data_IF_373822144326
#
_entry.id   IF_373822144326
#
_cell.length_a   1.000
_cell.length_b   1.000
_cell.length_c   1.000
_cell.angle_alpha   90.00
_cell.angle_beta   90.00
_cell.angle_gamma   90.00
#
_symmetry.space_group_name_H-M   'P 1'
#
loop_
_entity.id
_entity.type
_entity.pdbx_description
1 polymer ?
#
# COMPACT_ATOMS: atom_id res chain seq x y z
N UNK A 1 -56.31 -2.34 30.48
CA UNK A 1 -56.51 -2.90 29.43
C UNK A 1 -55.20 -3.96 29.24
N UNK A 2 -55.55 -5.03 28.82
CA UNK A 2 -54.69 -6.23 29.20
C UNK A 2 -53.56 -5.71 28.16
N UNK A 3 -52.11 -6.48 27.98
CA UNK A 3 -52.06 -7.71 27.56
C UNK A 3 -49.96 -7.56 27.64
N UNK A 4 -49.29 -8.24 28.52
CA UNK A 4 -48.48 -9.89 28.65
C UNK A 4 -47.76 -9.72 27.50
N UNK A 5 -46.45 -9.61 27.75
CA UNK A 5 -45.47 -10.75 27.45
C UNK A 5 -45.66 -11.33 26.54
N UNK A 6 -44.40 -11.87 25.76
CA UNK A 6 -44.05 -13.04 25.06
C UNK A 6 -42.49 -12.66 24.43
N UNK A 7 -41.53 -12.95 24.50
CA UNK A 7 -40.71 -14.22 24.90
C UNK A 7 -40.31 -14.56 23.58
N UNK A 8 -39.10 -15.17 23.10
CA UNK A 8 -38.35 -15.69 22.11
C UNK A 8 -38.47 -15.88 20.70
N UNK A 9 -37.67 -15.33 20.12
CA UNK A 9 -36.91 -15.70 18.47
C UNK A 9 -36.06 -16.87 18.65
N UNK A 10 -36.44 -18.00 18.37
CA UNK A 10 -35.46 -19.11 18.63
C UNK A 10 -34.55 -18.95 17.67
N UNK A 11 -33.15 -19.32 17.95
CA UNK A 11 -31.80 -19.68 17.00
C UNK A 11 -32.30 -21.34 16.76
N UNK A 12 -32.69 -21.24 15.10
CA UNK A 12 -32.61 -22.59 14.37
C UNK A 12 -31.66 -22.87 13.47
N UNK A 13 -30.25 -23.42 14.38
CA UNK A 13 -29.24 -23.79 13.21
C UNK A 13 -29.00 -24.57 12.92
N UNK A 14 -29.76 -25.17 11.83
CA UNK A 14 -29.65 -27.04 11.09
C UNK A 14 -28.72 -26.53 10.32
N UNK A 15 -27.70 -27.49 11.08
CA UNK A 15 -26.40 -27.88 10.59
C UNK A 15 -27.23 -29.44 9.97
N UNK A 16 -27.36 -29.45 8.68
CA UNK A 16 -27.77 -30.71 7.86
C UNK A 16 -25.67 -31.19 7.76
N UNK A 17 -25.28 -32.01 8.36
CA UNK A 17 -23.88 -32.46 7.50
C UNK A 17 -24.81 -33.37 7.24
N UNK A 18 -24.98 -34.10 5.71
CA UNK A 18 -24.69 -35.17 5.13
C UNK A 18 -23.89 -35.05 3.66
N UNK A 19 -22.99 -35.88 3.79
CA UNK A 19 -22.29 -36.80 2.88
C UNK A 19 -21.91 -36.13 2.05
N UNK A 20 -20.95 -36.46 1.53
CA UNK A 20 -19.75 -36.21 0.08
C UNK A 20 -20.66 -37.45 -1.01
N UNK A 21 -20.85 -37.63 -2.16
CA UNK A 21 -21.50 -38.31 -2.91
C UNK A 21 -21.64 -37.56 -4.51
N UNK A 22 -20.86 -37.31 -5.41
CA UNK A 22 -21.08 -37.21 -6.65
C UNK A 22 -21.92 -36.28 -7.52
N UNK A 23 -21.32 -35.36 -8.11
CA UNK A 23 -21.42 -35.23 -9.66
C UNK A 23 -22.88 -34.04 -10.07
N UNK A 24 -22.54 -33.33 -10.79
CA UNK A 24 -23.35 -32.95 -11.94
C UNK A 24 -24.50 -31.70 -11.77
N UNK A 25 -24.36 -30.69 -11.75
CA UNK A 25 -25.65 -29.67 -11.80
C UNK A 25 -25.19 -28.31 -11.53
N UNK A 26 -25.53 -27.19 -12.78
CA UNK A 26 -25.30 -25.88 -12.40
C UNK A 26 -25.83 -25.10 -11.23
N UNK A 27 -25.68 -24.06 -11.62
CA UNK A 27 -26.30 -22.75 -11.11
C UNK A 27 -24.90 -21.68 -11.66
N UNK A 28 -25.51 -20.72 -12.02
CA UNK A 28 -24.79 -19.85 -13.15
C UNK A 28 -24.33 -18.86 -12.13
N UNK A 29 -23.32 -18.23 -11.42
CA UNK A 29 -23.04 -18.04 -10.69
C UNK A 29 -22.49 -16.75 -11.28
N UNK A 30 -22.75 -15.92 -12.16
CA UNK A 30 -22.10 -14.66 -12.83
C UNK A 30 -22.04 -13.33 -11.78
N UNK A 31 -21.32 -13.71 -10.84
CA UNK A 31 -20.57 -12.64 -9.83
C UNK A 31 -19.00 -12.53 -9.56
N UNK A 32 -18.15 -12.09 -10.35
CA UNK A 32 -16.81 -11.71 -9.75
C UNK A 32 -16.21 -10.64 -9.84
N UNK A 33 -16.74 -9.85 -10.68
CA UNK A 33 -15.98 -8.78 -11.91
C UNK A 33 -15.43 -7.77 -10.61
N UNK A 34 -16.52 -7.10 -9.44
CA UNK A 34 -16.17 -5.88 -8.57
C UNK A 34 -15.02 -7.08 -7.61
N UNK A 35 -15.14 -8.59 -7.10
CA UNK A 35 -14.70 -9.21 -5.91
C UNK A 35 -12.91 -8.82 -7.07
N UNK A 36 -13.24 -9.46 -8.01
CA UNK A 36 -11.52 -9.75 -8.56
C UNK A 36 -10.90 -8.57 -8.96
N UNK A 37 -11.38 -7.32 -8.98
CA UNK A 37 -10.87 -6.15 -8.93
C UNK A 37 -10.20 -5.80 -7.77
N UNK A 38 -10.82 -6.12 -6.81
CA UNK A 38 -10.28 -5.50 -5.32
C UNK A 38 -9.40 -6.33 -5.55
N UNK A 39 -9.08 -8.27 -5.48
CA UNK A 39 -8.44 -8.27 -5.21
C UNK A 39 -6.98 -7.84 -6.17
N UNK A 40 -7.01 -7.84 -7.27
CA UNK A 40 -6.35 -7.40 -8.39
C UNK A 40 -5.21 -6.46 -7.87
N UNK A 41 -6.23 -5.15 -6.97
CA UNK A 41 -5.59 -3.52 -6.41
C UNK A 41 -4.92 -4.08 -5.35
N UNK A 42 -5.64 -4.73 -4.47
CA UNK A 42 -5.22 -4.99 -3.32
C UNK A 42 -3.54 -5.92 -3.15
N UNK A 43 -3.83 -6.97 -4.44
CA UNK A 43 -2.45 -7.45 -4.79
C UNK A 43 -1.08 -6.70 -5.18
N UNK A 44 -2.13 -5.37 -6.45
CA UNK A 44 -0.88 -4.97 -6.68
C UNK A 44 0.01 -3.94 -5.96
N UNK A 45 -0.83 -3.27 -5.10
CA UNK A 45 -0.73 -2.49 -3.95
C UNK A 45 0.39 -3.35 -2.60
N UNK A 46 0.23 -4.91 -2.31
CA UNK A 46 1.06 -5.22 -1.43
C UNK A 46 2.29 -5.52 -2.40
N UNK A 47 2.55 -5.83 -3.90
CA UNK A 47 3.85 -5.94 -4.17
C UNK A 47 4.19 -4.84 -4.28
N UNK A 48 3.67 -3.48 -4.35
CA UNK A 48 4.24 -2.36 -4.81
C UNK A 48 5.06 -2.23 -3.46
N UNK A 49 4.49 -2.42 -2.10
CA UNK A 49 5.03 -2.18 -0.84
C UNK A 49 6.20 -2.99 -0.96
N UNK A 50 5.87 -4.67 -0.87
CA UNK A 50 6.65 -5.34 -0.61
C UNK A 50 8.46 -4.65 -1.76
N UNK A 51 8.21 -4.47 -3.22
CA UNK A 51 9.20 -4.02 -3.73
C UNK A 51 10.19 -2.65 -3.17
N UNK A 52 9.00 -1.84 -2.67
CA UNK A 52 9.74 -0.87 -1.62
C UNK A 52 10.24 -1.05 -0.83
N UNK A 53 10.25 -1.58 0.18
CA UNK A 53 10.41 -2.02 1.42
C UNK A 53 11.49 -3.29 1.62
N UNK A 54 11.77 -3.86 0.33
CA UNK A 54 12.87 -4.84 0.05
C UNK A 54 14.28 -3.46 -0.41
N UNK A 55 14.19 -2.59 -0.90
CA UNK A 55 15.21 -1.49 -1.39
C UNK A 55 15.53 -0.31 -0.34
N UNK A 56 14.13 0.29 0.62
CA UNK A 56 14.46 1.16 1.58
C UNK A 56 14.77 1.22 2.81
N UNK A 57 15.73 0.33 3.33
CA UNK A 57 15.64 -0.12 5.16
C UNK A 57 16.63 1.19 4.88
N UNK A 58 17.68 1.41 4.28
CA UNK A 58 18.87 2.48 4.66
C UNK A 58 18.18 3.86 4.53
N UNK A 59 17.56 3.96 3.78
CA UNK A 59 16.61 5.52 3.81
C UNK A 59 15.68 5.11 5.18
N UNK A 60 15.10 5.09 5.45
CA UNK A 60 14.25 4.68 6.49
C UNK A 60 15.18 4.69 7.46
N UNK A 61 16.04 4.27 7.86
CA UNK A 61 17.38 4.34 8.77
C UNK A 61 17.49 5.46 8.71
N UNK A 62 17.99 6.43 8.16
CA UNK A 62 18.66 7.74 7.57
C UNK A 62 17.56 8.75 7.74
N UNK A 63 16.42 8.70 7.84
CA UNK A 63 15.05 9.33 8.19
C UNK A 63 14.50 9.54 9.57
N UNK A 64 14.85 8.21 10.19
CA UNK A 64 14.53 7.72 11.50
C UNK A 64 15.89 8.60 12.04
N UNK A 65 16.90 9.06 12.04
CA UNK A 65 18.47 9.00 12.65
C UNK A 65 18.02 10.99 12.69
N UNK A 66 17.80 11.58 11.45
CA UNK A 66 17.83 12.59 11.19
C UNK A 66 16.37 13.26 11.82
N UNK A 67 15.19 12.49 12.19
CA UNK A 67 14.07 12.99 13.05
C UNK A 67 14.36 13.11 14.50
N UNK A 68 15.72 12.37 15.38
CA UNK A 68 15.69 12.12 16.56
C UNK A 68 16.25 13.58 16.77
N UNK A 69 16.00 14.24 17.98
CA UNK A 69 16.21 15.57 18.25
C UNK A 69 17.73 15.48 19.23
N UNK A 70 17.46 14.14 20.47
CA UNK A 70 18.17 13.68 21.57
C UNK A 70 19.50 12.80 21.36
N UNK A 71 19.44 11.69 20.69
CA UNK A 71 20.26 11.11 19.81
C UNK A 71 20.62 11.12 18.69
N UNK A 72 21.25 11.93 18.49
CA UNK A 72 21.93 12.23 16.86
C UNK A 72 22.81 11.21 16.38
N UNK A 73 23.26 10.34 15.14
CA UNK A 73 24.64 9.81 15.50
C UNK A 73 25.62 11.27 15.00
N UNK A 74 26.76 10.33 15.27
CA UNK A 74 27.99 11.48 15.10
C UNK A 74 28.01 12.09 13.52
N UNK A 75 28.59 13.00 12.74
CA UNK A 75 28.16 13.63 11.59
C UNK A 75 28.81 12.78 10.89
N UNK A 76 29.82 11.97 11.08
CA UNK A 76 30.40 10.82 10.04
C UNK A 76 29.71 9.99 9.82
N UNK A 77 29.19 9.68 10.57
CA UNK A 77 28.25 8.39 10.69
C UNK A 77 27.10 8.86 9.84
N UNK A 78 26.53 9.81 10.39
CA UNK A 78 25.21 10.57 9.24
C UNK A 78 25.80 10.92 7.85
N UNK A 79 26.85 10.96 7.71
CA UNK A 79 27.31 11.07 6.30
C UNK A 79 27.30 9.99 5.57
N UNK A 80 27.68 8.56 6.03
CA UNK A 80 28.03 7.57 5.59
C UNK A 80 26.41 7.11 5.43
N UNK A 81 25.16 6.97 6.38
CA UNK A 81 24.12 6.84 6.81
C UNK A 81 23.41 7.54 5.69
N UNK A 82 23.62 9.11 5.09
CA UNK A 82 23.38 9.81 3.88
C UNK A 82 23.49 8.67 2.36
N UNK A 83 24.75 8.46 2.17
CA UNK A 83 24.78 7.78 1.17
C UNK A 83 24.87 6.69 0.78
N UNK A 84 24.27 5.61 1.46
CA UNK A 84 23.47 4.65 1.65
C UNK A 84 21.81 4.60 1.41
N UNK A 85 21.35 5.85 2.53
CA UNK A 85 19.72 6.38 1.56
C UNK A 85 19.54 6.81 0.91
N UNK A 86 21.17 7.49 0.04
CA UNK A 86 20.95 7.59 -1.82
C UNK A 86 20.44 6.88 -2.62
N UNK A 87 21.87 5.79 -1.93
CA UNK A 87 21.93 4.43 -3.18
C UNK A 87 19.84 3.78 -2.84
N UNK A 88 19.73 3.64 -1.91
CA UNK A 88 18.47 2.98 -0.77
C UNK A 88 17.35 3.65 -2.08
N UNK A 89 17.00 4.85 -1.81
CA UNK A 89 16.10 5.56 -2.79
C UNK A 89 16.41 5.35 -4.51
N UNK A 90 17.47 5.19 -4.74
CA UNK A 90 17.26 5.43 -6.06
C UNK A 90 17.57 3.49 -6.80
N UNK A 91 16.97 3.03 -5.89
CA UNK A 91 17.01 1.41 -5.91
C UNK A 91 15.81 1.25 -6.12
N UNK A 92 14.81 2.16 -5.17
CA UNK A 92 13.15 2.07 -5.28
C UNK A 92 12.88 2.63 -6.23
N UNK A 93 13.29 3.74 -6.81
CA UNK A 93 13.13 4.17 -8.12
C UNK A 93 12.99 3.30 -9.23
N UNK A 94 14.15 2.14 -9.51
CA UNK A 94 14.21 1.06 -10.15
C UNK A 94 13.32 -0.05 -10.39
N UNK A 95 12.77 0.16 -8.95
CA UNK A 95 12.15 -0.75 -8.82
C UNK A 95 10.42 -0.81 -9.54
N UNK A 96 9.98 0.62 -8.76
CA UNK A 96 8.79 0.77 -9.00
C UNK A 96 8.77 1.63 -10.67
N UNK A 97 9.66 1.74 -11.40
CA UNK A 97 9.98 1.64 -12.64
C UNK A 97 9.56 0.18 -13.14
N UNK A 98 10.34 -0.94 -12.74
CA UNK A 98 9.24 -2.08 -13.16
C UNK A 98 8.14 -2.91 -12.44
N UNK A 99 7.52 -1.97 -12.19
CA UNK A 99 6.00 -2.64 -11.46
C UNK A 99 5.27 -2.22 -12.25
N UNK A 100 4.35 -3.89 -12.76
CA UNK A 100 3.48 -4.17 -13.80
C UNK A 100 1.80 -3.40 -13.27
N UNK A 101 1.59 -2.77 -13.87
CA UNK A 101 -0.07 -2.42 -12.92
C UNK A 101 -0.76 -3.44 -13.97
N UNK A 102 -1.82 -4.62 -13.39
CA UNK A 102 -2.71 -5.52 -13.75
C UNK A 102 -3.47 -5.38 -15.04
N UNK A 103 -3.84 -5.57 -15.63
CA UNK A 103 -5.02 -5.02 -17.07
C UNK A 103 -6.50 -5.42 -16.06
N UNK A 104 -6.43 -6.25 -14.71
CA UNK A 104 -7.92 -6.62 -13.87
C UNK A 104 -8.09 -5.17 -13.58
N UNK A 105 -7.36 -4.43 -13.13
CA UNK A 105 -7.61 -2.81 -12.62
C UNK A 105 -7.47 -1.46 -13.75
N UNK A 106 -8.22 -2.23 -14.95
CA UNK A 106 -8.51 -1.13 -15.71
C UNK A 106 -9.12 -0.06 -15.73
N UNK A 107 -10.21 0.16 -14.87
CA UNK A 107 -11.62 1.14 -14.83
C UNK A 107 -10.45 2.01 -13.84
N UNK A 108 -9.28 1.59 -13.08
CA UNK A 108 -8.14 2.63 -12.64
C UNK A 108 -7.51 3.13 -12.77
N UNK A 109 -6.69 2.60 -14.41
CA UNK A 109 -5.64 2.64 -14.82
C UNK A 109 -4.50 3.85 -15.05
N UNK A 110 -5.72 4.88 -14.84
CA UNK A 110 -4.96 6.04 -15.33
C UNK A 110 -4.82 6.59 -13.84
N UNK A 111 -5.73 6.82 -12.72
CA UNK A 111 -5.09 6.80 -11.53
C UNK A 111 -4.08 6.10 -10.96
N UNK A 112 -4.15 4.84 -11.30
CA UNK A 112 -2.92 4.26 -10.59
C UNK A 112 -1.42 4.54 -11.08
N UNK A 113 -1.50 4.87 -12.62
CA UNK A 113 -0.34 5.06 -13.11
C UNK A 113 -0.13 6.37 -13.01
N UNK A 114 -0.68 7.57 -12.40
CA UNK A 114 -0.35 8.80 -11.91
C UNK A 114 0.57 8.98 -10.35
N UNK A 115 -0.31 7.95 -9.47
CA UNK A 115 0.26 7.73 -8.28
C UNK A 115 1.44 6.61 -8.45
N UNK A 116 1.25 5.86 -9.31
CA UNK A 116 2.91 5.25 -9.19
C UNK A 116 3.84 6.38 -9.52
N UNK A 117 3.93 6.99 -10.66
CA UNK A 117 4.63 8.47 -11.67
C UNK A 117 4.68 9.13 -10.26
N UNK A 118 4.19 9.55 -9.59
CA UNK A 118 4.47 10.43 -8.47
C UNK A 118 5.29 9.97 -6.69
N UNK A 119 4.60 8.13 -6.83
CA UNK A 119 5.70 7.62 -5.99
C UNK A 119 6.95 7.59 -6.87
N UNK A 120 7.24 7.02 -7.71
CA UNK A 120 8.70 7.37 -8.42
C UNK A 120 9.41 8.46 -8.30
N UNK A 121 8.14 9.87 -8.83
CA UNK A 121 9.22 10.81 -8.35
C UNK A 121 9.85 11.89 -7.20
N UNK A 122 8.39 10.83 -5.86
CA UNK A 122 9.26 11.41 -4.28
C UNK A 122 10.51 10.79 -4.41
N UNK A 123 10.83 9.44 -4.69
CA UNK A 123 11.77 8.63 -4.12
C UNK A 123 13.08 8.88 -5.38
N UNK A 124 12.77 9.61 -6.66
CA UNK A 124 13.63 10.55 -6.88
C UNK A 124 14.21 11.70 -6.34
N UNK A 125 13.01 12.54 -5.73
CA UNK A 125 13.46 14.02 -4.98
C UNK A 125 14.29 13.51 -4.54
N UNK A 126 13.95 12.08 -3.33
CA UNK A 126 14.62 11.85 -2.31
C UNK A 126 16.24 11.71 -2.47
N UNK A 127 16.52 10.89 -3.35
CA UNK A 127 17.72 10.52 -3.82
C UNK A 127 18.58 11.39 -4.65
N UNK A 128 18.00 12.90 -5.22
CA UNK A 128 18.60 14.26 -5.25
C UNK A 128 18.88 14.68 -4.42
N UNK A 129 17.94 15.36 -3.14
CA UNK A 129 18.41 15.82 -2.31
C UNK A 129 19.75 15.14 -1.56
N UNK A 130 19.63 13.86 -0.78
CA UNK A 130 20.26 13.25 -0.66
C UNK A 130 21.94 13.47 -1.18
N UNK A 131 21.89 13.89 -2.67
CA UNK A 131 23.41 14.33 -3.03
C UNK A 131 23.94 15.39 -2.36
N UNK A 132 23.21 15.97 -1.67
CA UNK A 132 23.30 17.78 -0.94
C UNK A 132 24.28 17.58 -0.01
N UNK A 133 24.90 18.43 0.53
CA UNK A 133 25.43 18.78 1.50
C UNK A 133 24.48 18.54 2.77
N UNK A 134 23.53 19.42 2.45
CA UNK A 134 22.01 19.58 3.54
C UNK A 134 20.47 19.29 2.60
N UNK A 135 20.27 17.66 2.63
CA UNK A 135 19.60 17.51 2.10
C UNK A 135 18.31 18.55 2.84
N UNK A 136 17.00 17.96 2.32
CA UNK A 136 15.54 18.63 2.79
C UNK A 136 14.36 17.54 1.79
N UNK A 137 13.83 16.72 2.56
CA UNK A 137 13.19 15.58 1.99
C UNK A 137 11.82 16.08 1.99
N UNK A 138 11.24 17.47 2.20
CA UNK A 138 10.03 17.60 2.70
C UNK A 138 9.01 17.61 1.19
N UNK A 139 9.96 18.48 0.54
CA UNK A 139 9.30 17.99 -0.88
C UNK A 139 8.94 16.80 -1.85
N UNK A 140 10.23 15.69 -1.13
CA UNK A 140 9.66 14.66 -1.90
C UNK A 140 8.77 13.97 -0.54
N UNK A 141 8.61 14.06 0.44
CA UNK A 141 7.19 13.45 1.49
C UNK A 141 5.92 14.17 0.98
N UNK A 142 5.87 15.27 0.65
CA UNK A 142 4.75 15.38 -0.08
C UNK A 142 4.06 14.85 -1.13
N UNK A 143 5.68 15.17 -1.82
CA UNK A 143 4.90 14.19 -3.42
C UNK A 143 4.60 12.25 -2.91
N UNK A 144 5.38 11.86 -2.22
CA UNK A 144 4.54 10.45 -1.65
C UNK A 144 3.36 10.96 -1.07
N UNK A 145 2.95 11.72 -0.25
CA UNK A 145 1.46 11.62 0.55
C UNK A 145 0.88 12.01 -0.98
N UNK A 146 0.61 12.90 -1.94
CA UNK A 146 0.05 12.78 -3.20
C UNK A 146 -0.06 11.19 -3.61
N UNK A 147 0.97 10.60 -3.72
CA UNK A 147 0.69 9.53 -4.42
C UNK A 147 -0.33 8.31 -3.90
N UNK A 148 0.12 8.95 -2.30
CA UNK A 148 -1.23 7.98 -0.97
C UNK A 148 -2.63 8.55 -1.11
N UNK A 149 -2.93 9.81 -1.53
CA UNK A 149 -3.90 10.36 -1.59
C UNK A 149 -4.71 9.74 -2.97
N UNK A 150 -4.06 9.75 -3.78
CA UNK A 150 -4.43 8.90 -5.27
C UNK A 150 -4.35 7.79 -4.87
N UNK A 151 -3.81 6.96 -4.67
CA UNK A 151 -4.48 5.31 -4.01
C UNK A 151 -5.34 5.24 -3.37
N UNK A 152 -5.55 6.01 -2.31
CA UNK A 152 -6.23 6.16 -1.00
C UNK A 152 -8.08 6.67 -1.52
N UNK A 153 -8.33 7.05 -2.74
CA UNK A 153 -9.42 7.82 -3.79
C UNK A 153 -9.50 6.03 -4.26
N UNK A 154 -8.86 5.71 -5.33
CA UNK A 154 -8.64 4.41 -6.07
C UNK A 154 -9.25 3.07 -4.84
N UNK A 155 -8.40 3.10 -4.25
CA UNK A 155 -9.29 2.21 -2.88
C UNK A 155 -10.53 2.83 -2.42
N UNK A 156 -10.77 3.34 -2.46
CA UNK A 156 -12.24 3.92 -1.77
C UNK A 156 -13.48 3.99 -3.39
N UNK A 157 -13.22 4.23 -4.00
CA UNK A 157 -14.05 3.88 -5.23
C UNK A 157 -14.37 2.38 -5.53
N UNK A 158 -12.86 1.49 -4.86
CA UNK A 158 -12.98 0.01 -5.43
C UNK A 158 -14.06 -0.80 -3.92
N UNK A 159 -14.09 0.08 -2.78
CA UNK A 159 -15.12 -0.40 -1.86
C UNK A 159 -13.86 -1.01 -0.81
N UNK A 160 -12.87 -0.35 -0.88
CA UNK A 160 -11.57 -0.80 -0.07
C UNK A 160 -11.14 0.85 0.75
N UNK A 161 -10.75 -0.14 2.22
CA UNK A 161 -9.53 0.91 2.80
C UNK A 161 -8.74 1.96 2.46
N UNK A 162 -8.98 3.00 2.86
CA UNK A 162 -7.98 3.50 1.62
C UNK A 162 -6.29 3.21 2.22
N UNK A 163 -5.70 3.65 1.04
CA UNK A 163 -4.31 2.93 1.43
C UNK A 163 -3.29 3.86 2.63
N UNK A 164 -2.21 3.54 3.21
CA UNK A 164 -2.04 4.20 3.87
C UNK A 164 -0.31 3.96 3.62
N UNK A 165 0.18 4.25 2.30
CA UNK A 165 1.43 4.07 1.99
C UNK A 165 2.63 4.61 2.67
N UNK A 166 2.41 6.00 3.21
CA UNK A 166 3.97 6.44 3.82
C UNK A 166 3.90 4.94 4.98
N UNK A 167 2.38 4.81 5.80
CA UNK A 167 3.29 3.86 7.21
C UNK A 167 3.31 2.34 6.76
N UNK A 168 3.05 1.84 5.50
CA UNK A 168 3.40 0.73 4.62
C UNK A 168 4.70 0.75 4.52
N UNK A 169 5.45 1.60 4.02
CA UNK A 169 6.80 1.71 3.20
C UNK A 169 7.68 2.48 4.36
N UNK A 170 7.18 3.17 5.28
CA UNK A 170 8.35 3.94 5.96
C UNK A 170 8.20 3.17 7.31
N UNK A 171 8.91 1.96 7.52
CA UNK A 171 9.20 0.95 8.47
C UNK A 171 10.30 0.42 8.88
#
# INVERSE_FOLDING_TARGET
MKKIWFATFSLALVLALGACSGNSGQSGAKKPAKSSTKTALMNFYMNLTNHINAQDRDLNTYEQAIAKTDEKPPKTELATMQKEAQSSAENVVKEIKNTKIPSKISSYQSEIKTAVKDLQQSYQMKADELKKTNPSLDAANKKLEQANDELGKVFKKAGLSPARLPDDVNS
#
